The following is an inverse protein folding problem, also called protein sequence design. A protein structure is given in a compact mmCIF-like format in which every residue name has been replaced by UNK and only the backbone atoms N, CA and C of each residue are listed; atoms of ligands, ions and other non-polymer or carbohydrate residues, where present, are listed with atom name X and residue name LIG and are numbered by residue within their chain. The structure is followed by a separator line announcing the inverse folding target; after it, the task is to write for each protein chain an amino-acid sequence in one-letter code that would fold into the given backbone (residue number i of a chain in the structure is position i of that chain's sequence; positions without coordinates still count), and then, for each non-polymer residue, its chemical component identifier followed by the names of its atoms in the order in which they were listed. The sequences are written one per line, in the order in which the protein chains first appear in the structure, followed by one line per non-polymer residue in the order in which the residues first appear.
data_IF_645775087775
#
_entry.id   IF_645775087775
#
_cell.length_a   1.000
_cell.length_b   1.000
_cell.length_c   1.000
_cell.angle_alpha   90.00
_cell.angle_beta   90.00
_cell.angle_gamma   90.00
#
_symmetry.space_group_name_H-M   'P 1'
#
loop_
_entity.id
_entity.type
_entity.pdbx_description
1 polymer ?
#
# COMPACT_ATOMS: atom_id res chain seq x y z
N UNK A 1 -1.98 -22.05 76.79
CA UNK A 1 -2.61 -20.41 75.93
C UNK A 1 -1.91 -19.94 75.14
N UNK A 2 -2.04 -19.55 73.78
CA UNK A 2 -1.27 -18.65 72.96
C UNK A 2 0.18 -18.14 72.83
N UNK A 3 1.11 -18.31 72.10
CA UNK A 3 -0.03 -18.28 70.46
C UNK A 3 1.53 -18.40 69.55
N UNK A 4 1.91 -19.28 68.81
CA UNK A 4 2.54 -19.68 67.59
C UNK A 4 2.21 -18.54 67.02
N UNK A 5 2.74 -17.23 66.55
CA UNK A 5 2.73 -16.40 65.07
C UNK A 5 3.55 -17.03 64.42
N UNK A 6 2.56 -18.13 63.72
CA UNK A 6 2.67 -18.45 62.44
C UNK A 6 2.47 -17.22 61.49
N UNK A 7 3.27 -15.66 61.39
CA UNK A 7 3.52 -15.43 60.07
C UNK A 7 3.13 -16.25 59.22
N UNK A 8 2.19 -16.43 58.37
CA UNK A 8 2.29 -17.00 57.11
C UNK A 8 2.49 -16.08 55.97
N UNK A 9 4.14 -16.30 55.55
CA UNK A 9 4.92 -16.24 54.64
C UNK A 9 4.97 -16.32 53.05
N UNK A 10 3.13 -15.94 53.44
CA UNK A 10 2.89 -16.07 51.37
C UNK A 10 4.24 -15.21 50.64
N UNK A 11 5.17 -15.38 50.48
CA UNK A 11 5.92 -15.52 48.97
C UNK A 11 5.56 -15.55 48.20
N UNK A 12 4.36 -15.07 47.83
CA UNK A 12 3.67 -14.84 46.68
C UNK A 12 4.85 -14.45 44.83
N UNK A 13 4.92 -15.18 44.47
CA UNK A 13 6.06 -15.68 43.60
C UNK A 13 6.26 -14.44 42.64
N UNK A 14 7.28 -13.37 43.42
CA UNK A 14 7.74 -12.30 42.63
C UNK A 14 9.05 -12.92 42.28
N UNK A 15 9.49 -12.68 40.79
CA UNK A 15 11.18 -13.28 40.66
C UNK A 15 11.81 -12.06 41.24
N UNK A 16 12.73 -13.05 41.53
CA UNK A 16 14.38 -12.46 42.31
C UNK A 16 14.53 -11.05 41.95
N UNK A 17 14.95 -10.74 40.30
CA UNK A 17 15.38 -9.75 39.75
C UNK A 17 14.41 -8.72 39.81
N UNK A 18 13.06 -8.92 40.11
CA UNK A 18 12.10 -7.92 39.97
C UNK A 18 11.66 -7.07 40.96
N UNK A 19 10.73 -6.45 40.76
CA UNK A 19 9.97 -5.30 41.98
C UNK A 19 8.45 -5.56 41.78
N UNK A 20 7.92 -5.84 42.64
CA UNK A 20 6.25 -6.35 42.76
C UNK A 20 5.70 -5.00 43.71
N UNK A 21 5.25 -4.76 42.60
CA UNK A 21 3.85 -3.68 43.51
C UNK A 21 2.62 -4.34 43.51
N UNK A 22 1.53 -5.01 44.25
CA UNK A 22 0.54 -5.44 44.25
C UNK A 22 -0.64 -4.08 44.74
N UNK A 23 -0.53 -3.14 44.77
CA UNK A 23 -1.32 -2.00 44.56
C UNK A 23 -2.00 -1.79 43.68
N UNK A 24 -0.65 -1.64 42.46
CA UNK A 24 -1.04 -1.44 41.20
C UNK A 24 -1.17 -2.92 40.01
N UNK A 25 -1.27 -3.87 40.71
CA UNK A 25 -0.59 -5.31 40.28
C UNK A 25 0.37 -5.23 38.78
N UNK A 26 1.15 -4.46 39.19
CA UNK A 26 2.64 -4.09 38.55
C UNK A 26 3.88 -5.32 39.03
N UNK A 27 4.49 -5.42 37.85
CA UNK A 27 5.82 -6.48 37.98
C UNK A 27 6.87 -5.62 37.00
N UNK A 28 8.21 -5.53 37.36
CA UNK A 28 8.82 -4.25 37.02
C UNK A 28 10.37 -5.03 37.14
N UNK A 29 10.50 -5.95 35.66
CA UNK A 29 12.02 -6.31 35.98
C UNK A 29 12.94 -5.18 34.84
N UNK A 30 14.05 -4.66 35.50
CA UNK A 30 14.89 -3.58 34.66
C UNK A 30 16.64 -3.86 34.69
N UNK A 31 16.79 -3.83 33.65
CA UNK A 31 18.33 -4.41 33.03
C UNK A 31 18.74 -5.48 34.00
N UNK A 32 18.35 -6.92 33.79
CA UNK A 32 18.40 -8.14 34.27
C UNK A 32 18.75 -8.98 33.67
N UNK A 33 20.31 -9.05 33.37
CA UNK A 33 20.54 -10.41 32.35
C UNK A 33 19.96 -11.29 32.21
N UNK A 34 20.02 -11.94 33.85
CA UNK A 34 19.43 -13.46 34.39
C UNK A 34 18.03 -13.83 34.30
N UNK A 35 17.01 -12.94 33.23
CA UNK A 35 15.68 -12.91 33.09
C UNK A 35 15.99 -13.88 32.02
N UNK A 36 14.98 -14.91 31.82
CA UNK A 36 15.22 -16.16 30.68
C UNK A 36 13.48 -16.29 30.79
N UNK A 37 12.88 -16.67 29.29
CA UNK A 37 11.53 -16.57 29.31
C UNK A 37 11.72 -18.49 29.27
N UNK A 38 10.13 -19.22 29.53
CA UNK A 38 9.07 -18.65 30.15
C UNK A 38 9.70 -17.75 32.07
N UNK A 39 8.57 -17.27 32.25
CA UNK A 39 8.94 -16.09 33.25
C UNK A 39 7.14 -16.54 34.21
N UNK A 40 7.94 -16.83 35.25
CA UNK A 40 6.68 -17.33 36.34
C UNK A 40 5.86 -16.21 36.73
N UNK A 41 5.12 -15.64 36.67
CA UNK A 41 4.82 -14.52 37.36
C UNK A 41 3.16 -14.51 38.31
N UNK A 42 3.22 -13.82 39.56
CA UNK A 42 1.31 -14.13 40.13
C UNK A 42 0.33 -13.62 39.68
N UNK A 43 -0.68 -14.59 39.59
CA UNK A 43 -1.83 -14.56 38.76
C UNK A 43 -3.08 -13.17 39.05
N UNK A 44 -2.66 -12.01 40.20
CA UNK A 44 -2.79 -10.61 39.94
C UNK A 44 -2.13 -10.24 39.21
N UNK A 45 -0.48 -9.94 38.54
CA UNK A 45 -0.41 -9.00 37.66
C UNK A 45 -1.35 -9.14 36.63
N UNK A 46 -1.74 -7.22 36.53
CA UNK A 46 -1.90 -7.20 35.10
C UNK A 46 -1.00 -6.20 34.43
N UNK A 47 0.58 -5.73 34.65
CA UNK A 47 1.38 -5.09 34.29
C UNK A 47 2.61 -5.62 34.28
N UNK A 48 3.31 -6.36 33.05
CA UNK A 48 4.33 -6.80 33.54
C UNK A 48 5.54 -5.86 32.64
N UNK A 49 6.53 -5.63 33.20
CA UNK A 49 7.84 -4.92 32.61
C UNK A 49 8.75 -5.06 32.70
N UNK A 50 9.48 -5.70 31.32
CA UNK A 50 10.74 -6.38 30.83
C UNK A 50 11.69 -5.47 30.12
N UNK A 51 12.13 -4.81 30.56
CA UNK A 51 13.17 -3.23 29.79
C UNK A 51 14.37 -3.35 29.72
N UNK A 52 14.99 -3.66 29.28
CA UNK A 52 16.40 -3.62 29.29
C UNK A 52 17.29 -4.97 29.64
N UNK A 53 16.34 -6.14 29.43
CA UNK A 53 17.26 -7.02 29.63
C UNK A 53 17.64 -8.03 28.48
N UNK A 54 18.65 -9.07 28.36
CA UNK A 54 19.21 -9.38 27.43
C UNK A 54 17.90 -11.24 26.62
N UNK A 55 16.99 -10.94 26.74
CA UNK A 55 15.63 -11.78 26.60
C UNK A 55 16.01 -11.51 24.81
N UNK A 56 16.38 -13.00 24.18
CA UNK A 56 16.54 -13.35 23.11
C UNK A 56 15.41 -13.80 22.09
N UNK A 57 14.69 -15.09 22.61
CA UNK A 57 13.63 -16.07 22.42
C UNK A 57 12.39 -15.27 23.02
N UNK A 58 11.33 -15.38 22.39
CA UNK A 58 10.30 -15.76 23.14
C UNK A 58 9.62 -17.21 22.92
N UNK A 59 9.97 -17.56 23.46
CA UNK A 59 8.95 -19.30 23.40
C UNK A 59 7.83 -19.15 22.98
N UNK A 60 7.30 -20.32 22.57
CA UNK A 60 5.77 -20.73 22.73
C UNK A 60 5.54 -20.59 24.35
N UNK A 61 3.96 -20.15 24.35
CA UNK A 61 3.11 -20.11 25.43
C UNK A 61 4.61 -19.15 26.61
N UNK A 62 5.62 -18.35 26.72
CA UNK A 62 6.76 -17.91 27.23
C UNK A 62 5.75 -17.00 28.84
N UNK A 63 4.36 -16.61 28.66
CA UNK A 63 3.53 -16.30 29.34
C UNK A 63 2.65 -16.77 30.19
N UNK A 64 2.50 -18.15 30.15
CA UNK A 64 1.67 -19.31 30.42
C UNK A 64 1.92 -19.75 31.83
N UNK A 65 1.08 -20.21 33.07
CA UNK A 65 1.76 -20.66 33.78
C UNK A 65 1.01 -21.83 33.82
N UNK A 66 1.78 -23.54 33.64
CA UNK A 66 1.49 -24.47 33.58
C UNK A 66 0.22 -25.21 32.64
N UNK A 67 0.37 -23.74 31.11
CA UNK A 67 -0.88 -23.77 30.34
C UNK A 67 -1.80 -22.89 31.09
N UNK A 68 -2.12 -22.27 31.83
CA UNK A 68 -3.21 -21.46 32.91
C UNK A 68 -2.81 -20.02 31.83
N UNK A 69 -4.19 -19.57 31.69
CA UNK A 69 -4.24 -18.04 31.21
C UNK A 69 -3.94 -17.18 32.07
N UNK A 70 -3.19 -16.06 32.04
CA UNK A 70 -3.13 -14.70 32.89
C UNK A 70 -3.85 -13.38 32.83
N UNK A 71 -4.14 -12.99 33.64
CA UNK A 71 -4.63 -11.87 33.18
C UNK A 71 -4.14 -10.49 33.15
N UNK A 72 -2.79 -10.47 32.56
CA UNK A 72 -2.08 -9.36 31.93
C UNK A 72 -2.89 -8.53 30.88
N UNK A 73 -2.92 -7.14 31.11
CA UNK A 73 -3.54 -6.32 30.31
C UNK A 73 -2.09 -5.36 29.14
N UNK A 74 -0.68 -5.54 30.07
CA UNK A 74 0.16 -4.73 29.43
C UNK A 74 1.30 -5.12 29.50
N UNK A 75 1.67 -6.03 28.57
CA UNK A 75 3.29 -6.53 29.02
C UNK A 75 4.31 -5.50 28.09
N UNK A 76 5.51 -4.70 28.43
CA UNK A 76 6.29 -3.94 28.07
C UNK A 76 7.57 -5.17 27.76
N UNK A 77 8.28 -5.73 26.52
CA UNK A 77 9.76 -5.36 26.31
C UNK A 77 10.48 -5.06 25.30
N UNK A 78 10.67 -3.42 25.83
CA UNK A 78 11.04 -2.76 25.23
C UNK A 78 12.21 -2.60 25.20
N UNK A 79 13.24 -2.55 24.28
CA UNK A 79 14.54 -2.48 24.30
C UNK A 79 15.25 -3.73 25.39
N UNK A 80 14.82 -4.76 25.05
CA UNK A 80 15.61 -5.73 24.47
C UNK A 80 16.52 -6.91 23.77
N UNK A 81 16.82 -7.73 23.53
CA UNK A 81 17.49 -8.20 22.23
C UNK A 81 17.01 -9.26 21.51
N UNK A 82 15.84 -9.20 21.72
CA UNK A 82 14.54 -10.62 21.38
C UNK A 82 14.93 -10.30 19.51
N UNK A 83 15.16 -11.66 19.07
CA UNK A 83 15.72 -11.64 17.80
C UNK A 83 14.69 -13.06 17.18
N UNK A 84 13.76 -13.72 18.17
CA UNK A 84 12.79 -14.65 17.77
C UNK A 84 11.87 -14.64 18.04
N UNK A 85 10.43 -14.99 17.73
CA UNK A 85 9.74 -15.05 18.34
C UNK A 85 8.58 -16.22 17.78
N UNK A 86 8.61 -17.47 18.19
CA UNK A 86 7.75 -18.73 18.25
C UNK A 86 6.37 -18.65 17.69
N UNK A 87 5.99 -19.43 17.27
CA UNK A 87 4.63 -19.62 17.06
C UNK A 87 3.66 -20.14 18.27
N UNK A 88 2.66 -18.68 18.40
CA UNK A 88 1.65 -19.10 19.84
C UNK A 88 2.50 -18.74 21.43
N UNK A 89 3.78 -17.68 20.99
CA UNK A 89 5.08 -17.01 21.85
C UNK A 89 4.14 -16.32 23.44
N UNK A 90 2.98 -15.47 22.82
CA UNK A 90 2.01 -15.16 24.18
C UNK A 90 0.64 -15.66 23.71
N UNK A 91 0.75 -17.02 23.52
CA UNK A 91 -0.58 -18.07 24.40
C UNK A 91 -0.28 -18.02 25.70
N UNK A 92 -1.80 -17.76 26.52
CA UNK A 92 -2.13 -17.68 27.38
C UNK A 92 -2.13 -16.07 28.26
N UNK A 93 -2.45 -15.40 27.28
CA UNK A 93 -2.44 -13.69 27.54
C UNK A 93 -3.48 -13.31 26.58
N UNK A 94 -4.84 -14.13 26.72
CA UNK A 94 -6.08 -13.89 26.22
C UNK A 94 -7.20 -12.40 26.01
N UNK A 95 -6.12 -11.64 27.58
CA UNK A 95 -6.90 -10.50 27.77
C UNK A 95 -5.95 -9.14 27.53
N UNK A 96 -4.73 -9.72 26.94
CA UNK A 96 -3.65 -8.62 26.80
C UNK A 96 -3.89 -7.46 25.74
N UNK A 97 -4.61 -6.24 25.91
CA UNK A 97 -4.69 -4.87 25.37
C UNK A 97 -3.31 -4.14 24.59
N UNK A 98 -2.09 -4.26 25.44
CA UNK A 98 -0.79 -3.20 25.43
C UNK A 98 -0.11 -4.56 25.03
N UNK A 99 0.63 -4.49 23.65
CA UNK A 99 2.25 -5.07 23.92
C UNK A 99 3.04 -3.98 23.29
N UNK A 100 4.05 -3.82 24.08
CA UNK A 100 5.34 -2.89 23.60
C UNK A 100 6.48 -3.88 23.14
N UNK A 101 7.22 -4.23 22.08
CA UNK A 101 8.29 -4.88 21.53
C UNK A 101 9.55 -3.75 21.15
N UNK A 102 8.74 -2.57 21.02
CA UNK A 102 10.08 -1.61 20.39
C UNK A 102 11.14 -2.11 20.95
N UNK A 103 12.20 -0.97 19.79
CA UNK A 103 13.47 -1.04 19.95
C UNK A 103 14.08 -3.21 20.44
N UNK A 104 13.88 -3.55 19.44
CA UNK A 104 14.14 -5.12 20.05
C UNK A 104 15.20 -5.27 18.36
N UNK A 105 15.57 -6.92 17.71
CA UNK A 105 15.96 -7.01 16.71
C UNK A 105 15.33 -8.07 16.09
N UNK A 106 14.84 -8.13 16.11
CA UNK A 106 13.88 -9.54 15.19
C UNK A 106 14.18 -9.48 13.49
N UNK A 107 14.68 -10.82 14.02
CA UNK A 107 15.29 -11.48 12.88
C UNK A 107 13.84 -12.50 12.16
N UNK A 108 13.51 -13.65 12.83
CA UNK A 108 12.25 -14.41 12.54
C UNK A 108 11.18 -14.21 13.39
N UNK A 109 10.18 -14.29 12.80
CA UNK A 109 8.72 -13.89 13.64
C UNK A 109 7.94 -15.42 12.54
N UNK A 110 6.87 -15.56 13.44
CA UNK A 110 6.48 -16.92 13.05
C UNK A 110 5.57 -16.43 12.30
N UNK A 111 4.26 -17.03 10.96
CA UNK A 111 3.23 -16.23 11.00
C UNK A 111 1.59 -16.60 11.99
N UNK A 112 2.10 -17.44 13.64
CA UNK A 112 1.46 -17.53 14.41
C UNK A 112 1.89 -16.46 15.85
N UNK A 113 3.11 -16.05 15.64
CA UNK A 113 3.63 -15.58 16.66
C UNK A 113 2.92 -14.91 17.46
N UNK A 114 1.40 -13.92 17.07
CA UNK A 114 0.56 -13.15 18.00
C UNK A 114 -0.93 -14.14 18.39
N UNK A 115 -0.19 -15.42 17.90
CA UNK A 115 -1.46 -16.24 18.58
C UNK A 115 -2.25 -16.47 19.20
N UNK A 116 -3.51 -16.14 19.78
CA UNK A 116 -3.87 -15.81 21.38
C UNK A 116 -4.59 -14.70 21.64
N UNK A 117 -3.86 -13.59 20.82
CA UNK A 117 -4.24 -12.30 21.41
C UNK A 117 -5.39 -11.53 21.15
N UNK A 118 -6.69 -12.37 21.43
CA UNK A 118 -7.82 -11.98 21.00
C UNK A 118 -8.35 -10.49 21.50
N UNK A 119 -7.97 -9.70 22.28
CA UNK A 119 -8.51 -8.48 22.72
C UNK A 119 -7.32 -7.74 22.65
N UNK A 120 -5.82 -8.09 22.06
CA UNK A 120 -5.26 -6.76 21.76
C UNK A 120 -5.47 -5.81 21.01
N UNK A 121 -4.89 -4.51 21.15
CA UNK A 121 -5.40 -3.16 20.59
C UNK A 121 -4.36 -2.41 20.47
N UNK A 122 -3.50 -2.18 21.04
CA UNK A 122 -2.17 -1.48 20.68
C UNK A 122 -0.79 -2.71 20.84
N UNK A 123 0.06 -2.14 19.47
CA UNK A 123 0.87 -3.01 18.70
C UNK A 123 1.68 -2.10 18.97
N UNK A 124 3.09 -2.28 19.57
CA UNK A 124 3.99 -1.20 19.48
C UNK A 124 5.48 -2.21 18.64
N UNK A 125 5.70 -2.07 17.69
CA UNK A 125 7.13 -2.56 17.07
C UNK A 125 8.02 -1.53 16.24
N UNK A 126 8.08 -0.26 17.08
CA UNK A 126 9.07 0.43 16.58
C UNK A 126 10.68 0.28 16.70
N UNK A 127 11.75 0.44 16.06
CA UNK A 127 12.78 0.36 15.71
C UNK A 127 13.12 -1.45 16.21
N UNK A 128 12.32 -2.38 15.51
CA UNK A 128 12.23 -3.51 15.65
C UNK A 128 12.92 -4.86 14.73
N UNK A 129 12.52 -4.47 13.39
CA UNK A 129 12.52 -5.44 12.49
C UNK A 129 14.03 -5.47 11.95
N UNK A 130 14.67 -6.72 11.69
CA UNK A 130 15.50 -6.84 10.84
C UNK A 130 14.92 -6.89 9.62
N UNK A 131 15.94 -7.28 8.37
CA UNK A 131 15.66 -6.85 7.24
C UNK A 131 14.86 -8.42 7.00
N UNK A 132 15.44 -9.86 7.43
CA UNK A 132 14.25 -10.75 7.39
C UNK A 132 13.00 -11.01 8.00
N UNK A 133 12.43 -10.01 9.40
CA UNK A 133 11.96 -10.09 10.38
C UNK A 133 10.52 -9.53 9.16
N UNK A 134 11.20 -8.34 8.86
CA UNK A 134 10.28 -7.14 7.89
C UNK A 134 9.57 -7.92 6.52
N UNK A 135 10.26 -9.24 6.25
CA UNK A 135 9.67 -9.78 5.25
C UNK A 135 8.37 -10.68 5.42
N UNK A 136 8.68 -10.99 6.81
CA UNK A 136 7.52 -12.09 7.63
C UNK A 136 6.24 -11.47 8.12
N UNK A 137 6.40 -10.42 8.45
CA UNK A 137 5.65 -9.16 9.01
C UNK A 137 4.29 -9.62 9.22
N UNK A 138 3.83 -9.52 7.43
CA UNK A 138 2.79 -9.25 6.85
C UNK A 138 1.91 -10.67 7.04
N UNK A 139 2.93 -12.55 7.26
CA UNK A 139 2.32 -13.12 7.71
C UNK A 139 2.07 -13.40 9.35
N UNK A 140 2.98 -12.58 9.82
CA UNK A 140 2.78 -12.72 11.56
C UNK A 140 0.95 -11.67 11.87
N UNK A 141 1.17 -10.97 11.15
CA UNK A 141 -0.25 -10.20 11.45
C UNK A 141 -1.32 -10.75 10.85
N UNK A 142 -1.25 -11.85 10.74
CA UNK A 142 -2.20 -12.26 9.96
C UNK A 142 -3.90 -12.31 10.66
N UNK A 143 -5.33 -12.18 10.14
CA UNK A 143 -6.12 -11.61 10.93
C UNK A 143 -6.66 -12.96 11.83
N UNK A 144 -6.67 -13.88 12.02
CA UNK A 144 -6.78 -15.09 12.89
C UNK A 144 -6.43 -14.36 14.26
N UNK A 145 -5.32 -13.91 14.23
CA UNK A 145 -4.62 -13.46 15.46
C UNK A 145 -5.20 -12.64 16.31
N UNK A 146 -5.37 -11.41 15.73
CA UNK A 146 -4.86 -9.67 15.85
C UNK A 146 -6.34 -8.81 15.21
N UNK A 147 -7.72 -9.51 15.49
CA UNK A 147 -9.52 -9.16 15.09
C UNK A 147 -9.35 -8.13 16.29
N UNK A 148 -8.66 -7.71 17.36
CA UNK A 148 -9.48 -6.72 18.00
C UNK A 148 -8.49 -4.91 17.93
N UNK A 149 -7.88 -5.33 17.19
CA UNK A 149 -6.06 -4.48 16.49
C UNK A 149 -6.91 -2.98 16.57
N UNK A 150 -6.45 -1.96 17.32
CA UNK A 150 -7.02 -0.41 16.71
C UNK A 150 -5.48 0.02 16.53
N UNK A 151 -4.47 -0.38 16.85
CA UNK A 151 -3.44 0.56 16.56
C UNK A 151 -1.84 -0.43 16.69
N UNK A 152 -1.24 0.02 15.45
CA UNK A 152 -0.20 -1.23 15.18
C UNK A 152 1.16 0.68 14.94
N UNK A 153 2.27 0.20 15.63
CA UNK A 153 3.47 1.33 14.91
C UNK A 153 4.43 0.54 14.50
N UNK A 154 5.01 0.73 13.76
CA UNK A 154 5.81 0.35 12.88
C UNK A 154 6.79 1.16 11.80
N UNK A 155 7.06 2.58 13.16
CA UNK A 155 8.05 3.72 12.66
C UNK A 155 9.94 2.74 13.11
N UNK A 156 10.68 3.45 11.92
CA UNK A 156 11.95 3.14 11.99
C UNK A 156 12.39 1.86 11.47
N UNK A 157 11.48 1.03 11.10
CA UNK A 157 11.55 -0.18 10.91
C UNK A 157 12.54 -0.76 9.06
N UNK A 158 12.61 0.60 8.16
CA UNK A 158 13.44 0.50 6.91
C UNK A 158 11.83 0.03 6.30
N UNK A 159 10.96 -0.87 6.37
CA UNK A 159 9.36 -0.63 5.62
C UNK A 159 10.10 -0.56 4.36
N UNK A 160 9.70 -1.59 3.04
CA UNK A 160 9.91 -0.31 1.61
C UNK A 160 8.24 -0.35 0.99
N UNK A 161 7.74 -0.85 1.84
CA UNK A 161 5.85 -1.08 1.17
C UNK A 161 5.24 -1.63 2.74
N UNK A 162 4.11 -0.45 2.27
CA UNK A 162 2.85 -0.64 3.65
C UNK A 162 2.91 -2.55 3.85
N UNK A 163 2.87 -3.35 4.96
CA UNK A 163 2.87 -4.36 5.39
C UNK A 163 1.84 -5.21 5.64
N UNK A 164 0.84 -4.61 4.71
CA UNK A 164 -0.63 -4.93 4.04
C UNK A 164 -1.48 -5.77 3.16
N UNK A 165 -1.59 -6.86 3.06
CA UNK A 165 -2.05 -7.54 2.19
C UNK A 165 -3.65 -8.13 1.83
N UNK A 166 -4.31 -7.34 2.92
CA UNK A 166 -5.83 -7.46 2.86
C UNK A 166 -6.40 -6.23 4.24
N UNK A 167 -6.80 -5.12 3.80
CA UNK A 167 -6.85 -4.13 5.40
C UNK A 167 -8.76 -4.53 5.71
N UNK A 168 -8.91 -5.93 5.02
CA UNK A 168 -10.02 -6.53 5.58
C UNK A 168 -10.26 -7.02 7.32
N UNK A 169 -9.09 -6.74 7.92
CA UNK A 169 -8.56 -7.48 9.07
C UNK A 169 -8.58 -6.87 10.33
N UNK A 170 -9.09 -5.71 10.37
CA UNK A 170 -8.62 -4.74 11.46
C UNK A 170 -9.41 -3.77 11.39
N UNK A 171 -10.35 -3.75 12.89
CA UNK A 171 -11.02 -2.45 12.90
C UNK A 171 -9.58 -1.12 13.48
N UNK A 172 -8.41 -1.45 12.52
CA UNK A 172 -7.39 -0.56 12.42
C UNK A 172 -8.00 0.80 12.66
N UNK A 173 -7.64 1.92 13.80
CA UNK A 173 -7.97 2.99 13.63
C UNK A 173 -6.82 4.18 13.33
N UNK A 174 -5.23 3.75 13.70
CA UNK A 174 -4.21 3.72 13.00
C UNK A 174 -3.16 3.11 12.94
N UNK A 175 -2.46 3.45 11.64
CA UNK A 175 -1.28 2.91 11.33
C UNK A 175 0.14 3.77 11.35
N UNK A 176 0.81 3.61 12.01
CA UNK A 176 2.31 4.37 12.07
C UNK A 176 3.36 3.56 11.60
N UNK A 177 3.93 4.59 10.09
CA UNK A 177 4.77 3.88 9.49
C UNK A 177 5.75 5.17 9.43
N UNK A 178 6.05 5.96 10.28
CA UNK A 178 7.15 7.30 9.90
C UNK A 178 8.27 6.67 10.07
N UNK A 179 9.38 7.35 9.32
CA UNK A 179 10.38 6.85 9.38
C UNK A 179 10.66 5.47 8.94
N UNK A 180 10.48 5.04 7.76
CA UNK A 180 10.72 4.00 7.20
C UNK A 180 11.00 4.47 5.30
N UNK A 181 11.31 3.63 5.16
CA UNK A 181 12.07 3.83 3.39
C UNK A 181 10.79 3.28 2.22
N UNK A 182 9.47 3.46 2.65
CA UNK A 182 8.67 3.77 1.54
C UNK A 182 8.48 5.00 0.79
N UNK A 183 9.13 4.41 -0.64
CA UNK A 183 9.54 5.63 -1.78
C UNK A 183 8.04 5.90 -2.83
N UNK A 184 7.19 5.24 -2.67
CA UNK A 184 5.80 5.08 -3.28
C UNK A 184 4.64 4.25 -2.71
N UNK A 185 2.99 4.80 -3.25
CA UNK A 185 1.98 3.43 -2.38
C UNK A 185 1.67 3.53 -3.96
N UNK A 186 1.01 2.28 -4.50
CA UNK A 186 0.64 2.08 -5.74
C UNK A 186 -0.62 1.67 -5.57
N UNK A 187 -1.14 1.84 -6.69
CA UNK A 187 -2.98 2.00 -7.32
C UNK A 187 -3.41 1.44 -6.28
N UNK A 188 -3.75 0.06 -6.07
CA UNK A 188 -3.98 -1.06 -5.34
C UNK A 188 -3.95 -0.77 -3.90
N UNK A 189 -3.19 0.16 -3.47
CA UNK A 189 -2.90 0.11 -1.40
C UNK A 189 -3.58 1.29 -1.59
N UNK A 190 -3.86 2.25 -2.50
CA UNK A 190 -4.21 3.49 -2.45
C UNK A 190 -5.89 2.88 -2.39
N UNK A 191 -6.50 2.51 -3.27
CA UNK A 191 -8.17 1.93 -3.87
C UNK A 191 -8.08 1.20 -2.16
N UNK A 192 -7.23 0.34 -2.12
CA UNK A 192 -7.99 -0.69 -0.20
C UNK A 192 -7.93 0.74 0.63
N UNK A 193 -6.61 1.46 1.08
CA UNK A 193 -7.18 2.61 2.03
C UNK A 193 -8.30 3.36 1.87
N UNK A 194 -8.54 3.88 0.74
CA UNK A 194 -9.68 4.34 0.70
C UNK A 194 -11.22 3.91 1.15
N UNK A 195 -11.12 2.37 0.77
CA UNK A 195 -12.47 1.81 1.07
C UNK A 195 -12.48 1.69 3.23
N UNK A 196 -11.12 1.81 3.65
CA UNK A 196 -10.85 1.83 5.04
C UNK A 196 -11.12 3.38 5.38
N UNK A 197 -12.06 4.44 5.48
CA UNK A 197 -12.37 5.40 5.95
C UNK A 197 -12.13 6.04 7.19
N UNK A 198 -11.96 5.33 8.00
CA UNK A 198 -11.91 5.25 9.46
C UNK A 198 -10.27 5.40 9.63
N UNK A 199 -9.12 4.43 8.83
CA UNK A 199 -8.10 4.55 9.19
C UNK A 199 -7.06 5.77 9.07
N UNK A 200 -6.33 6.14 10.06
CA UNK A 200 -5.43 7.15 10.47
C UNK A 200 -3.90 6.84 10.08
N UNK A 201 -3.28 6.92 8.94
CA UNK A 201 -1.88 6.17 8.69
C UNK A 201 -0.93 7.44 8.54
N UNK A 202 -0.09 7.29 9.18
CA UNK A 202 1.19 8.59 9.42
C UNK A 202 2.18 7.79 8.74
N UNK A 203 2.90 8.85 7.87
CA UNK A 203 4.14 8.26 6.83
C UNK A 203 5.15 9.59 6.66
N UNK A 204 5.02 10.50 7.98
CA UNK A 204 6.17 11.53 7.24
C UNK A 204 7.28 11.07 7.76
N UNK A 205 8.88 11.51 7.36
CA UNK A 205 9.94 10.54 7.48
C UNK A 205 10.27 9.58 6.38
N UNK A 206 9.60 9.44 5.22
CA UNK A 206 9.38 8.65 4.29
C UNK A 206 10.23 8.97 2.90
N UNK A 207 11.05 8.26 2.08
CA UNK A 207 11.76 9.33 0.88
C UNK A 207 10.50 8.86 -0.17
N UNK A 208 9.56 9.66 -0.45
CA UNK A 208 8.45 9.52 -1.60
C UNK A 208 9.15 9.91 -2.54
N UNK A 209 9.29 9.07 -3.80
CA UNK A 209 9.33 9.61 -5.46
C UNK A 209 8.26 10.40 -5.86
N UNK A 210 8.57 11.56 -5.57
CA UNK A 210 7.70 12.31 -6.46
C UNK A 210 7.67 12.62 -8.14
N UNK A 211 7.32 11.34 -8.60
CA UNK A 211 7.65 11.07 -10.19
C UNK A 211 5.81 10.96 -10.12
N UNK A 212 5.25 10.64 -11.66
CA UNK A 212 4.36 10.43 -12.14
C UNK A 212 3.41 9.05 -11.77
N UNK A 213 4.45 7.96 -10.80
CA UNK A 213 3.56 6.72 -10.50
C UNK A 213 3.31 7.37 -9.10
N UNK A 214 3.60 8.11 -8.30
CA UNK A 214 2.90 8.72 -7.24
C UNK A 214 1.14 9.22 -7.11
N UNK A 215 0.83 9.11 -8.77
CA UNK A 215 -0.52 9.85 -8.95
C UNK A 215 -1.81 9.84 -8.34
N UNK A 216 -1.62 8.26 -7.95
CA UNK A 216 -2.55 7.92 -6.86
C UNK A 216 -2.92 8.09 -5.69
N UNK A 217 -1.88 8.09 -5.09
CA UNK A 217 -1.09 8.46 -3.77
C UNK A 217 -1.57 10.16 -3.62
N UNK A 218 -1.26 10.62 -4.70
CA UNK A 218 -0.88 12.29 -4.57
C UNK A 218 -2.57 12.80 -4.23
N UNK A 219 -3.71 12.04 -5.07
CA UNK A 219 -4.50 12.62 -5.35
C UNK A 219 -5.52 11.97 -3.45
N UNK A 220 -5.28 10.71 -3.31
CA UNK A 220 -5.55 10.65 -2.22
C UNK A 220 -4.84 10.72 -0.76
N UNK A 221 -3.61 10.90 -0.59
CA UNK A 221 -3.51 12.60 -0.19
C UNK A 221 -3.97 14.06 -0.17
N UNK A 222 -4.22 14.70 -1.11
CA UNK A 222 -5.27 15.96 -1.33
C UNK A 222 -6.63 16.12 -0.95
N UNK A 223 -7.21 14.87 -1.28
CA UNK A 223 -9.06 14.34 -1.17
C UNK A 223 -9.36 13.95 0.19
N UNK A 224 -8.60 12.88 0.67
CA UNK A 224 -8.43 12.63 2.11
C UNK A 224 -8.05 12.98 3.11
N UNK A 225 -8.60 12.78 4.76
CA UNK A 225 -8.67 13.39 5.70
C UNK A 225 -7.57 12.47 6.53
N UNK A 226 -7.10 10.91 6.25
CA UNK A 226 -6.95 9.70 6.42
C UNK A 226 -5.59 10.15 6.68
N UNK A 227 -4.73 11.08 6.31
CA UNK A 227 -3.39 11.16 6.30
C UNK A 227 -2.86 12.17 7.55
N UNK A 228 -3.05 12.22 8.53
CA UNK A 228 -2.83 13.12 10.24
C UNK A 228 -1.79 14.38 9.78
N UNK A 229 -0.76 13.43 8.88
CA UNK A 229 0.59 14.01 8.91
C UNK A 229 1.01 14.38 7.34
N UNK A 230 0.07 14.52 6.36
CA UNK A 230 -0.14 14.89 5.44
C UNK A 230 1.14 15.93 5.32
N UNK A 231 0.95 17.35 5.71
CA UNK A 231 1.62 18.34 5.66
C UNK A 231 3.43 17.54 5.97
N UNK A 232 3.95 16.81 6.20
CA UNK A 232 5.25 16.28 6.79
C UNK A 232 5.21 15.21 5.76
N UNK A 233 4.57 15.02 5.05
CA UNK A 233 5.07 13.95 3.79
C UNK A 233 5.81 14.66 2.66
N UNK A 234 7.37 14.58 2.58
CA UNK A 234 8.35 14.97 1.70
C UNK A 234 8.50 14.54 0.49
N UNK A 235 8.70 14.76 -0.66
CA UNK A 235 9.36 14.37 -1.44
C UNK A 235 11.01 14.35 -0.91
N UNK A 236 11.03 12.36 -1.15
CA UNK A 236 12.97 12.48 -1.52
C UNK A 236 13.24 12.74 -3.35
N UNK A 237 12.58 12.32 -3.91
CA UNK A 237 13.02 12.31 -5.31
C UNK A 237 11.82 12.79 -6.33
N UNK A 238 12.40 13.02 -7.26
CA UNK A 238 13.82 13.74 -7.43
C UNK A 238 14.20 14.87 -7.16
N UNK A 239 15.81 14.81 -6.94
CA UNK A 239 16.12 16.22 -6.59
C UNK A 239 15.84 17.65 -6.63
N UNK A 240 15.35 17.57 -7.94
CA UNK A 240 14.90 19.14 -8.17
C UNK A 240 13.52 19.54 -7.24
N UNK A 241 12.77 18.56 -6.91
CA UNK A 241 11.58 18.72 -5.54
C UNK A 241 11.65 18.10 -4.26
N UNK A 242 13.11 17.50 -3.97
CA UNK A 242 13.52 17.29 -2.73
C UNK A 242 13.12 18.52 -1.50
N UNK A 243 12.23 17.38 -0.68
CA UNK A 243 12.08 18.73 0.49
C UNK A 243 10.55 19.37 0.35
N UNK A 244 9.91 19.39 -1.13
CA UNK A 244 8.72 19.75 -1.30
C UNK A 244 7.53 18.84 -0.78
N UNK A 245 6.69 19.47 0.34
CA UNK A 245 5.51 18.38 0.85
C UNK A 245 4.25 17.73 -0.58
N UNK A 246 4.13 16.79 -0.27
CA UNK A 246 3.59 16.21 -1.42
C UNK A 246 1.98 17.17 -1.93
N UNK A 247 1.97 16.88 -0.64
CA UNK A 247 0.18 18.13 -0.98
C UNK A 247 0.09 19.47 -1.83
N UNK A 248 1.69 20.50 -1.92
CA UNK A 248 1.69 20.95 -2.30
C UNK A 248 2.13 20.86 -3.98
N UNK A 249 2.39 19.66 -4.48
CA UNK A 249 2.76 19.51 -5.84
C UNK A 249 1.59 19.98 -6.76
N UNK A 250 2.01 19.80 -8.00
CA UNK A 250 0.86 20.67 -8.78
C UNK A 250 0.52 19.03 -9.33
N UNK A 251 -0.68 19.50 -10.55
CA UNK A 251 -0.97 18.22 -11.09
C UNK A 251 -0.49 17.73 -12.56
N UNK A 252 0.56 18.91 -12.77
CA UNK A 252 1.99 18.95 -14.11
C UNK A 252 2.84 17.96 -13.35
N UNK A 253 2.94 18.27 -11.86
CA UNK A 253 4.11 17.44 -11.08
C UNK A 253 4.06 15.87 -11.59
N UNK A 254 3.20 15.26 -11.41
CA UNK A 254 2.42 14.03 -11.40
C UNK A 254 1.78 13.14 -12.53
N UNK A 255 1.61 14.16 -13.23
CA UNK A 255 1.41 13.68 -14.88
C UNK A 255 2.35 12.69 -15.43
N UNK A 256 1.67 11.54 -16.12
CA UNK A 256 2.74 10.70 -16.99
C UNK A 256 2.28 11.01 -18.42
N UNK A 257 2.26 12.16 -18.79
CA UNK A 257 1.97 12.80 -20.16
C UNK A 257 3.40 12.01 -20.77
N UNK A 258 3.73 11.19 -21.49
CA UNK A 258 5.00 10.75 -22.01
C UNK A 258 5.34 11.31 -24.07
N UNK A 259 5.78 12.91 -23.70
CA UNK A 259 5.98 13.51 -25.33
C UNK A 259 6.51 12.10 -26.29
N UNK A 260 7.53 11.40 -26.02
CA UNK A 260 8.07 10.69 -27.06
C UNK A 260 7.02 9.59 -27.07
N UNK A 261 6.54 9.27 -26.36
CA UNK A 261 5.20 7.99 -27.12
C UNK A 261 4.44 8.28 -28.05
N UNK A 262 4.09 10.07 -27.60
CA UNK A 262 2.67 10.81 -28.55
C UNK A 262 3.96 10.65 -30.15
N UNK A 263 5.20 11.27 -30.11
CA UNK A 263 6.00 11.31 -31.22
C UNK A 263 6.04 10.24 -31.89
N UNK A 264 6.19 9.12 -31.14
CA UNK A 264 6.53 7.90 -31.99
C UNK A 264 5.09 7.63 -32.64
N UNK A 265 4.03 7.73 -31.76
CA UNK A 265 2.87 7.50 -32.64
C UNK A 265 2.45 8.22 -33.93
N UNK A 266 2.68 9.42 -33.81
CA UNK A 266 3.04 10.05 -34.87
C UNK A 266 3.93 10.30 -36.29
N UNK A 267 4.84 9.73 -35.81
CA UNK A 267 5.64 9.15 -37.15
C UNK A 267 5.47 7.96 -38.01
N UNK A 268 4.56 6.72 -36.76
CA UNK A 268 4.25 5.65 -37.36
C UNK A 268 3.25 5.72 -38.16
N UNK A 269 2.32 6.60 -37.85
CA UNK A 269 1.15 7.44 -38.50
C UNK A 269 1.47 7.86 -40.15
N UNK A 270 2.81 8.72 -39.90
CA UNK A 270 3.11 9.11 -41.07
C UNK A 270 3.51 8.61 -41.61
N UNK A 271 4.61 7.16 -41.42
CA UNK A 271 5.44 6.67 -42.24
C UNK A 271 3.61 5.32 -42.93
N UNK A 272 2.99 5.20 -42.05
CA UNK A 272 1.53 4.17 -42.66
C UNK A 272 1.16 5.08 -43.96
N UNK A 273 0.58 6.16 -43.85
CA UNK A 273 -0.10 6.56 -44.37
C UNK A 273 1.05 7.30 -45.73
N UNK A 274 2.32 7.59 -45.74
CA UNK A 274 3.22 7.72 -46.91
C UNK A 274 3.29 6.21 -47.94
N UNK A 275 3.33 5.32 -47.15
CA UNK A 275 3.60 3.96 -47.79
C UNK A 275 1.97 3.71 -48.64
N UNK A 276 0.76 4.19 -47.67
CA UNK A 276 -0.57 4.06 -48.49
C UNK A 276 -0.85 4.75 -49.76
N UNK A 277 -0.03 5.95 -49.73
CA UNK A 277 0.47 6.65 -50.76
C UNK A 277 1.27 6.47 -52.10
N UNK A 278 2.06 5.65 -51.43
CA UNK A 278 2.83 5.33 -52.82
C UNK A 278 1.91 3.80 -53.20
N UNK A 279 1.55 2.79 -52.53
CA UNK A 279 0.84 1.90 -53.57
C UNK A 279 0.10 2.56 -54.00
N UNK A 280 -0.97 3.54 -53.56
CA UNK A 280 -2.15 4.09 -54.78
C UNK A 280 -1.62 4.38 -55.89
N UNK A 281 -0.30 5.47 -55.83
CA UNK A 281 0.38 6.46 -56.53
C UNK A 281 0.79 4.63 -57.80
N UNK A 282 1.16 4.01 -57.43
CA UNK A 282 1.63 2.40 -57.76
C UNK A 282 0.37 2.22 -59.14
N UNK A 283 -0.34 2.03 -58.39
CA UNK A 283 -2.13 1.18 -58.90
C UNK A 283 -2.21 1.83 -59.79
N UNK A 284 -2.33 3.32 -59.39
CA UNK A 284 -2.77 4.58 -60.25
C UNK A 284 -1.45 4.43 -61.81
N UNK A 285 -0.53 4.37 -61.39
CA UNK A 285 0.74 3.81 -62.50
C UNK A 285 0.82 2.68 -63.80
N UNK A 286 0.72 1.40 -62.59
CA UNK A 286 0.03 0.67 -63.51
C UNK A 286 -0.84 0.19 -64.36
N UNK A 287 -2.55 0.86 -63.76
CA UNK A 287 -3.28 0.93 -64.66
C UNK A 287 -3.64 2.39 -65.58
N UNK A 288 -2.36 2.80 -65.53
CA UNK A 288 -2.45 4.42 -66.10
C UNK A 288 -3.42 4.41 -67.69
N UNK A 289 -2.45 3.20 -68.60
CA UNK A 289 -3.29 2.99 -69.96
C UNK A 289 -4.55 2.75 -70.06
N UNK A 290 -5.19 1.83 -69.45
CA UNK A 290 -6.46 1.61 -69.28
C UNK A 290 -7.22 2.73 -68.33
N UNK A 291 -7.21 3.89 -67.78
CA UNK A 291 -7.61 4.58 -66.91
C UNK A 291 -7.70 5.33 -67.99
N UNK A 292 -6.66 5.84 -69.33
CA UNK A 292 -7.00 7.32 -70.43
C UNK A 292 -7.81 6.20 -71.14
N UNK A 293 -7.70 4.98 -71.38
CA UNK A 293 -8.70 4.36 -73.05
C UNK A 293 -10.33 4.96 -71.45
N UNK A 294 -10.62 4.25 -70.50
CA UNK A 294 -11.78 4.86 -70.03
C UNK A 294 -12.35 6.16 -69.67
N UNK A 295 -11.24 6.68 -69.40
CA UNK A 295 -11.57 8.51 -68.95
C UNK A 295 -11.63 9.10 -70.78
N UNK A 296 -11.34 8.53 -71.98
CA UNK A 296 -11.54 8.64 -73.37
C UNK A 296 -12.69 8.23 -74.03
N UNK A 297 -13.28 7.00 -73.21
CA UNK A 297 -14.43 6.60 -73.70
C UNK A 297 -15.65 7.68 -73.28
N UNK A 298 -15.30 7.80 -71.40
CA UNK A 298 -16.38 8.46 -70.88
C UNK A 298 -16.44 9.98 -71.77
N UNK A 299 -15.67 10.53 -72.32
CA UNK A 299 -15.47 11.29 -72.55
C UNK A 299 -15.79 11.61 -74.15
N UNK A 300 -16.38 10.61 -74.93
CA UNK A 300 -16.91 9.73 -76.17
C UNK A 300 -18.39 9.95 -75.68
N UNK A 301 -18.32 9.01 -75.16
CA UNK A 301 -19.74 8.88 -74.80
C UNK A 301 -20.68 10.38 -73.88
N UNK A 302 -19.81 11.07 -72.62
CA UNK A 302 -20.53 11.92 -73.01
C UNK A 302 -20.64 13.63 -74.20
N UNK A 303 -19.73 13.35 -75.02
CA UNK A 303 -19.94 14.23 -76.15
C UNK A 303 -21.20 13.49 -77.25
N UNK A 304 -20.95 12.12 -77.38
CA UNK A 304 -22.37 11.78 -77.92
C UNK A 304 -23.74 12.15 -77.53
N UNK A 305 -23.54 12.04 -75.85
CA UNK A 305 -24.89 12.68 -75.39
C UNK A 305 -25.42 14.36 -75.17
N UNK A 306 -24.23 15.02 -75.33
CA UNK A 306 -24.05 16.26 -75.68
C UNK A 306 -24.48 16.96 -77.08
N UNK A 307 -24.47 16.36 -77.95
CA UNK A 307 -24.80 15.95 -78.76
C UNK A 307 -26.02 15.95 -79.75
N UNK A 308 -26.44 14.54 -79.12
CA UNK A 308 -28.33 14.53 -78.97
C UNK A 308 -29.02 15.41 -78.49
N UNK A 309 -28.47 16.23 -76.98
CA UNK A 309 -29.03 16.90 -76.61
C UNK A 309 -29.56 18.22 -77.57
N UNK A 310 -28.12 19.10 -77.95
CA UNK A 310 -28.30 19.83 -79.03
C UNK A 310 -28.88 19.86 -80.05
N UNK A 311 -28.92 18.72 -81.11
CA UNK A 311 -30.29 18.75 -81.55
C UNK A 311 -31.30 18.48 -81.49
N UNK A 312 -31.45 17.98 -80.34
CA UNK A 312 -32.58 17.88 -79.58
C UNK A 312 -33.57 19.71 -79.60
N UNK A 313 -32.35 20.22 -79.10
CA UNK A 313 -32.93 22.05 -78.60
C UNK A 313 -32.66 22.39 -79.94
N UNK A 314 -31.79 22.26 -80.95
CA UNK A 314 -32.22 23.15 -81.96
C UNK A 314 -33.59 22.46 -82.92
N UNK A 315 -34.42 21.38 -82.74
CA UNK A 315 -35.70 20.93 -83.14
C UNK A 315 -36.28 21.63 -82.69
N UNK A 316 -36.39 21.85 -81.37
CA UNK A 316 -37.23 22.25 -80.10
C UNK A 316 -37.72 23.53 -80.30
N UNK A 317 -36.35 24.65 -80.88
CA UNK A 317 -36.33 25.65 -81.02
C UNK A 317 -36.63 26.45 -82.44
N UNK A 318 -36.90 25.53 -83.22
CA UNK A 318 -37.27 26.06 -84.90
C UNK A 318 -38.52 26.67 -84.83
N UNK A 319 -38.42 27.84 -85.13
CA UNK A 319 -39.63 28.75 -85.02
C UNK A 319 -41.18 28.34 -86.15
N UNK A 320 -40.47 27.52 -87.29
CA UNK A 320 -41.37 27.12 -88.81
C UNK A 320 -42.13 26.12 -87.98
N UNK A 321 -41.72 25.15 -86.55
CA UNK A 321 -42.42 23.85 -85.90
C UNK A 321 -43.59 24.24 -85.37
N UNK A 322 -43.18 25.62 -84.50
CA UNK A 322 -43.98 26.31 -83.62
C UNK A 322 -45.54 26.80 -84.11
N UNK A 323 -45.96 26.31 -85.47
CA UNK A 323 -47.08 27.08 -86.42
C UNK A 323 -47.87 26.02 -87.05
N UNK A 324 -47.63 24.39 -86.61
CA UNK A 324 -48.13 23.56 -86.77
C UNK A 324 -49.30 22.66 -85.96
N UNK A 325 -49.23 23.48 -84.89
CA UNK A 325 -49.96 23.50 -83.51
C UNK A 325 -51.43 23.98 -83.48
N UNK A 326 -51.82 24.07 -84.69
CA UNK A 326 -53.42 24.39 -84.60
C UNK A 326 -54.33 23.37 -84.71
#
# INVERSE_FOLDING_TARGET
MVCFLFLSASAENCPLSCTCIRSTATVTCLDSPEIELPLVVSQWTHTLILRGNNVTTIPEGAFSKNGTELGLLTLLLTGNNVQVIEAYAFAGLPHLLHLDLSYNNLMVISAMAFGGLRELRYLYLNNTLAISGARQLSSALSSESLQSLQRLELSGNGLKAIPISRFDIFNLNALVLTNNSIEAIGKNNVSSLSEFKKIRLYLSQNPFKCSCELEPFYYWLKNGSQCPDSSRVLCAQPEARRGTPVEKLRREDVDCINPELEAVSYVFLGIVLALIGVVFLMVLYLNRGGIKRWLNNIREACRDQMEVYHYRYEQDSDPRLANVAV
#
